data_IF_814919108484
#
_entry.id   IF_814919108484
#
_cell.length_a   1.000
_cell.length_b   1.000
_cell.length_c   1.000
_cell.angle_alpha   90.00
_cell.angle_beta   90.00
_cell.angle_gamma   90.00
#
_symmetry.space_group_name_H-M   'P 1'
#
loop_
_entity.id
_entity.type
_entity.pdbx_description
1 polymer ?
#
# COMPACT_ATOMS: atom_id res chain seq x y z
N UNK A 1 -6.38 10.45 12.03
CA UNK A 1 -6.21 9.30 11.26
C UNK A 1 -5.40 8.26 12.80
N UNK A 2 -5.86 7.53 13.10
CA UNK A 2 -5.35 6.33 13.97
C UNK A 2 -4.28 6.14 14.02
N UNK A 3 -3.77 5.94 15.25
CA UNK A 3 -2.16 5.97 15.29
C UNK A 3 -1.54 4.58 14.83
N UNK A 4 -2.23 3.56 14.70
CA UNK A 4 -1.86 2.57 13.64
C UNK A 4 -2.07 2.77 12.20
N UNK A 5 -2.33 3.25 11.35
CA UNK A 5 -2.52 3.47 10.53
C UNK A 5 -1.73 4.61 9.78
N UNK A 6 -1.52 5.93 11.22
CA UNK A 6 -0.23 6.58 10.39
C UNK A 6 1.07 5.85 10.63
N UNK A 7 1.33 5.01 11.55
CA UNK A 7 2.48 4.01 11.11
C UNK A 7 2.54 2.62 10.74
N UNK A 8 1.74 2.32 10.17
CA UNK A 8 1.68 2.07 8.34
C UNK A 8 1.76 2.56 7.51
N UNK A 9 1.42 3.76 7.04
CA UNK A 9 1.95 4.29 5.71
C UNK A 9 3.49 4.85 6.22
N UNK A 10 3.26 5.51 7.42
CA UNK A 10 4.95 5.38 7.42
C UNK A 10 6.17 4.24 7.20
N UNK A 11 6.02 3.08 7.59
CA UNK A 11 6.33 1.80 7.25
C UNK A 11 6.57 1.86 5.79
N UNK A 12 5.57 1.80 5.25
CA UNK A 12 5.05 1.62 3.78
C UNK A 12 6.15 2.85 2.79
N UNK A 13 6.34 3.68 3.12
CA UNK A 13 6.58 5.04 2.40
C UNK A 13 8.33 4.62 2.54
N UNK A 14 8.84 4.42 3.82
CA UNK A 14 9.89 4.09 4.45
C UNK A 14 10.53 2.95 3.38
N UNK A 15 9.65 1.97 3.75
CA UNK A 15 9.87 0.58 2.49
C UNK A 15 9.97 1.11 1.02
N UNK A 16 9.14 1.63 0.29
CA UNK A 16 9.37 2.37 -0.91
C UNK A 16 10.38 2.98 -1.24
N UNK A 17 10.84 3.95 -0.40
CA UNK A 17 12.47 4.89 -0.46
C UNK A 17 13.61 3.88 0.02
N UNK A 18 13.33 3.11 0.79
CA UNK A 18 14.75 2.16 0.39
C UNK A 18 14.78 1.33 -0.69
N UNK A 19 13.58 0.72 -1.22
CA UNK A 19 13.91 0.10 -2.66
C UNK A 19 13.93 1.25 -3.54
N UNK A 20 13.05 2.32 -3.53
CA UNK A 20 13.88 3.31 -4.76
C UNK A 20 15.04 3.88 -4.81
N UNK A 21 16.14 3.82 -3.44
CA UNK A 21 16.90 4.26 -2.98
C UNK A 21 18.00 2.65 -3.93
N UNK A 22 17.94 1.86 -3.92
CA UNK A 22 18.35 0.53 -4.25
C UNK A 22 18.12 0.61 -5.64
N UNK A 23 17.27 0.76 -6.33
CA UNK A 23 16.92 0.55 -7.74
C UNK A 23 17.39 1.84 -8.19
N UNK A 24 17.69 2.73 -7.59
CA UNK A 24 18.59 3.79 -8.45
C UNK A 24 19.84 3.55 -8.51
N UNK A 25 20.65 3.23 -7.40
CA UNK A 25 21.78 2.92 -7.17
C UNK A 25 22.65 1.60 -8.53
N UNK A 26 21.42 0.64 -8.35
CA UNK A 26 21.19 -0.01 -9.80
C UNK A 26 20.99 0.34 -11.11
N UNK A 27 19.92 0.91 -11.06
CA UNK A 27 19.78 0.96 -12.57
C UNK A 27 19.28 2.11 -12.66
N UNK A 28 19.12 2.83 -12.17
CA UNK A 28 19.63 4.78 -12.04
C UNK A 28 18.06 5.49 -11.99
N UNK A 29 18.12 6.80 -12.49
CA UNK A 29 16.84 7.37 -12.51
C UNK A 29 15.60 6.27 -12.91
N UNK A 30 15.30 6.07 -13.83
CA UNK A 30 14.01 5.21 -13.96
C UNK A 30 13.68 4.46 -13.43
N UNK A 31 14.57 3.30 -12.83
CA UNK A 31 14.59 2.34 -11.72
C UNK A 31 13.80 3.02 -10.26
N UNK A 32 14.42 3.74 -10.06
CA UNK A 32 13.98 4.63 -8.56
C UNK A 32 12.59 5.30 -9.37
N UNK A 33 12.34 5.51 -10.49
CA UNK A 33 10.95 6.22 -10.67
C UNK A 33 9.83 5.09 -10.64
N UNK A 34 10.56 3.90 -10.74
CA UNK A 34 9.84 2.67 -11.52
C UNK A 34 9.23 2.35 -10.01
N UNK A 35 10.61 1.47 -9.02
CA UNK A 35 9.71 1.19 -7.40
C UNK A 35 9.05 2.43 -6.78
N UNK A 36 9.24 3.63 -6.96
CA UNK A 36 8.10 4.85 -6.70
C UNK A 36 6.81 4.67 -7.28
N UNK A 37 6.85 4.85 -8.19
CA UNK A 37 5.22 4.20 -8.99
C UNK A 37 5.03 3.02 -7.99
N UNK A 38 5.14 1.86 -8.19
CA UNK A 38 4.81 0.63 -7.86
C UNK A 38 4.36 1.26 -6.10
N UNK A 39 5.17 1.66 -5.40
CA UNK A 39 5.15 1.55 -4.24
C UNK A 39 3.95 2.67 -3.29
N UNK A 40 4.13 3.94 -4.67
CA UNK A 40 2.80 4.44 -4.65
C UNK A 40 1.53 4.10 -5.09
N UNK A 41 1.25 3.44 -6.40
CA UNK A 41 0.28 2.37 -6.21
C UNK A 41 -0.16 1.60 -4.71
N UNK A 42 0.25 1.43 -4.12
CA UNK A 42 -0.25 0.69 -2.73
C UNK A 42 0.15 1.14 -1.80
N UNK A 43 0.55 2.67 -1.81
CA UNK A 43 0.53 3.27 -0.36
C UNK A 43 -0.86 4.28 -0.54
N UNK A 44 -1.62 4.54 -2.41
CA UNK A 44 -2.57 5.10 -2.50
C UNK A 44 -4.01 4.31 -2.31
N UNK A 45 -3.50 2.89 -2.60
CA UNK A 45 -4.68 1.32 -2.24
C UNK A 45 -5.03 1.28 -0.49
N UNK A 46 -4.20 1.95 -0.10
CA UNK A 46 -3.77 1.66 1.31
C UNK A 46 -4.46 2.93 1.86
N UNK A 47 -5.04 4.00 1.46
CA UNK A 47 -4.98 5.37 2.05
C UNK A 47 -6.79 5.16 1.80
N UNK A 48 -7.05 4.53 0.34
CA UNK A 48 -8.39 4.50 0.09
C UNK A 48 -9.32 3.78 1.24
N UNK A 49 -8.39 2.63 1.42
CA UNK A 49 -8.92 1.52 2.42
C UNK A 49 -9.06 2.12 3.90
N UNK A 50 -7.76 2.57 4.03
CA UNK A 50 -8.01 3.61 5.32
C UNK A 50 -9.32 3.97 5.68
N UNK A 51 -9.38 4.84 4.12
CA UNK A 51 -10.75 5.95 4.41
C UNK A 51 -12.22 5.48 4.41
N UNK A 52 -12.37 4.15 3.68
CA UNK A 52 -13.16 3.16 3.90
C UNK A 52 -13.61 3.24 5.43
N UNK A 53 -12.60 2.45 5.94
CA UNK A 53 -12.67 1.77 7.11
C UNK A 53 -12.83 3.10 8.50
N UNK A 54 -12.23 4.24 8.07
CA UNK A 54 -12.85 4.70 9.17
C UNK A 54 -13.99 5.32 9.41
N UNK A 55 -14.83 5.34 7.48
CA UNK A 55 -16.25 6.01 7.23
C UNK A 55 -17.34 4.41 8.05
N UNK A 56 -16.74 3.35 7.80
CA UNK A 56 -17.53 2.07 8.82
C UNK A 56 -17.31 1.77 10.57
N UNK A 57 -16.73 2.61 10.85
CA UNK A 57 -16.09 2.56 12.33
C UNK A 57 -17.24 2.75 13.64
N UNK A 58 -18.28 3.94 12.84
CA UNK A 58 -18.98 3.94 14.02
C UNK A 58 -20.02 3.10 14.05
N UNK A 59 -20.41 1.75 13.71
CA UNK A 59 -21.26 0.50 13.52
C UNK A 59 -20.81 -0.88 13.91
N UNK A 60 -19.78 -1.15 14.55
CA UNK A 60 -19.09 -1.92 13.88
C UNK A 60 -19.39 -3.71 15.39
N UNK A 61 -19.92 -4.24 15.50
CA UNK A 61 -19.59 -5.37 16.01
C UNK A 61 -18.54 -6.59 15.68
N UNK A 62 -17.84 -7.08 16.28
CA UNK A 62 -16.97 -8.06 15.85
C UNK A 62 -17.01 -8.99 14.50
N UNK A 63 -18.10 -9.36 14.06
CA UNK A 63 -17.78 -9.87 12.44
C UNK A 63 -18.62 -8.82 11.74
N UNK A 64 -18.95 -8.15 12.01
CA UNK A 64 -18.99 -6.45 10.77
C UNK A 64 -17.69 -5.99 10.35
N UNK A 65 -16.92 -6.48 11.66
CA UNK A 65 -15.44 -5.52 11.34
C UNK A 65 -14.41 -6.04 10.31
N UNK A 66 -14.79 -7.92 10.90
CA UNK A 66 -13.77 -8.54 9.74
C UNK A 66 -14.68 -8.21 8.25
N UNK A 67 -16.00 -8.59 7.85
CA UNK A 67 -16.52 -7.83 6.46
C UNK A 67 -15.46 -6.82 6.46
N UNK A 68 -15.66 -5.34 6.66
CA UNK A 68 -15.48 -4.00 6.72
C UNK A 68 -13.74 -4.41 6.37
N UNK A 69 -12.89 -4.89 6.99
CA UNK A 69 -11.88 -5.20 6.64
C UNK A 69 -11.56 -5.78 5.13
N UNK A 70 -12.51 -6.73 4.60
CA UNK A 70 -12.31 -7.39 3.77
C UNK A 70 -12.69 -6.52 2.67
N UNK A 71 -13.86 -5.82 2.88
CA UNK A 71 -13.72 -5.04 1.88
C UNK A 71 -13.27 -3.64 1.45
N UNK A 72 -12.55 -3.34 2.57
CA UNK A 72 -11.41 -2.19 2.33
C UNK A 72 -9.90 -3.12 2.20
N UNK A 73 -9.94 -4.18 1.52
CA UNK A 73 -8.82 -5.03 1.07
C UNK A 73 -9.18 -4.90 -0.72
N UNK A 74 -10.25 -5.19 -0.96
CA UNK A 74 -11.14 -5.28 -1.93
C UNK A 74 -10.49 -3.84 -3.14
N UNK A 75 -11.16 -2.96 -2.41
CA UNK A 75 -10.86 -1.52 -2.19
C UNK A 75 -9.60 -0.96 -2.79
N UNK A 76 -8.69 -1.52 -1.50
CA UNK A 76 -7.14 -1.60 -1.89
C UNK A 76 -6.50 -2.29 -3.28
N UNK A 77 -6.89 -3.04 -3.66
CA UNK A 77 -6.11 -4.15 -4.84
C UNK A 77 -7.11 -3.25 -6.09
N UNK A 78 -8.38 -2.57 -5.88
CA UNK A 78 -8.96 -2.03 -7.24
C UNK A 78 -8.43 -0.55 -7.51
N UNK A 79 -7.42 -0.05 -6.77
CA UNK A 79 -7.09 1.52 -6.44
C UNK A 79 -5.72 0.60 -7.23
N UNK A 80 -4.73 -0.37 -6.39
CA UNK A 80 -3.44 -0.84 -6.83
C UNK A 80 -3.64 -1.04 -8.66
N UNK A 81 -4.90 -1.67 -9.24
CA UNK A 81 -4.71 -2.39 -10.41
C UNK A 81 -4.65 -1.08 -11.55
N UNK A 82 -5.96 0.11 -10.60
CA UNK A 82 -6.14 1.15 -11.50
C UNK A 82 -4.71 1.81 -12.03
N UNK A 83 -4.15 2.54 -10.55
CA UNK A 83 -3.12 3.19 -10.74
C UNK A 83 -1.61 2.59 -11.34
N UNK A 84 -1.67 0.81 -11.18
CA UNK A 84 -0.62 0.01 -12.59
C UNK A 84 -0.87 0.56 -13.48
N UNK A 85 -2.13 0.08 -14.21
CA UNK A 85 -2.89 0.59 -15.35
C UNK A 85 -2.37 2.02 -15.64
N UNK A 86 -2.11 2.82 -14.53
CA UNK A 86 -1.88 4.53 -15.63
C UNK A 86 -0.56 4.24 -15.65
N UNK A 87 -0.05 3.91 -14.70
CA UNK A 87 1.77 3.69 -14.34
C UNK A 87 2.37 3.15 -16.09
N UNK A 88 2.20 1.84 -16.36
CA UNK A 88 1.84 1.25 -17.54
C UNK A 88 1.98 1.63 -18.70
N UNK A 89 0.58 2.58 -18.50
CA UNK A 89 -0.06 3.31 -19.95
C UNK A 89 0.94 4.95 -20.36
N UNK A 90 1.73 5.40 -18.96
CA UNK A 90 1.78 6.70 -19.31
C UNK A 90 3.39 6.85 -18.91
N UNK A 91 4.28 5.82 -18.85
CA UNK A 91 5.41 5.89 -18.34
C UNK A 91 6.01 4.85 -19.45
N UNK A 92 6.63 5.36 -20.41
CA UNK A 92 7.88 4.73 -21.14
C UNK A 92 8.92 3.93 -20.97
N UNK A 93 9.30 4.81 -20.29
CA UNK A 93 10.97 3.84 -19.51
C UNK A 93 10.47 3.38 -18.06
N UNK A 94 9.78 2.39 -18.40
CA UNK A 94 9.26 1.62 -16.90
C UNK A 94 10.00 0.79 -16.98
N UNK A 95 10.62 0.11 -16.00
CA UNK A 95 11.46 -0.90 -15.38
C UNK A 95 10.60 -1.54 -14.23
N UNK A 96 9.88 -3.06 -15.04
CA UNK A 96 8.81 -3.25 -14.40
C UNK A 96 9.73 -4.12 -13.34
N UNK A 97 10.52 -4.59 -12.71
CA UNK A 97 11.26 -5.37 -11.57
C UNK A 97 10.94 -4.42 -10.66
N UNK A 98 11.90 -3.25 -10.86
CA UNK A 98 11.93 -1.93 -10.14
C UNK A 98 10.31 -1.88 -9.53
N UNK A 99 9.56 -1.53 -10.51
CA UNK A 99 7.99 -1.26 -9.83
C UNK A 99 7.52 -2.56 -9.07
N UNK A 100 7.71 -4.01 -9.37
CA UNK A 100 7.29 -4.88 -8.95
C UNK A 100 7.66 -4.96 -7.29
N UNK A 101 9.23 -4.61 -6.98
CA UNK A 101 9.75 -4.69 -5.70
C UNK A 101 9.04 -3.31 -5.01
N UNK A 102 8.88 -1.95 -5.56
CA UNK A 102 8.39 -1.05 -5.18
C UNK A 102 6.72 -1.52 -4.44
N UNK A 103 6.30 -2.05 -4.96
CA UNK A 103 4.69 -2.52 -4.93
C UNK A 103 4.84 -3.17 -3.71
N UNK A 104 5.35 -4.13 -3.72
CA UNK A 104 5.51 -5.62 -2.76
C UNK A 104 6.34 -5.43 -1.53
N UNK A 105 6.91 -4.30 -1.61
CA UNK A 105 7.74 -4.02 -0.05
C UNK A 105 6.76 -2.96 0.76
N UNK A 106 5.88 -2.39 -0.38
CA UNK A 106 4.68 -1.43 0.59
C UNK A 106 3.41 -2.37 0.87
N UNK A 107 3.32 -3.28 -0.24
CA UNK A 107 1.96 -4.58 -0.09
C UNK A 107 2.43 -5.09 1.18
N UNK A 108 3.46 -5.37 0.99
CA UNK A 108 4.24 -6.06 2.51
C UNK A 108 3.76 -5.70 4.08
N UNK A 109 4.52 -4.31 4.00
CA UNK A 109 4.13 -3.48 5.23
C UNK A 109 2.85 -2.78 5.77
N UNK A 110 1.99 -3.28 4.50
CA UNK A 110 0.56 -3.04 4.97
C UNK A 110 -0.51 -4.05 4.82
N UNK A 111 0.64 -4.93 5.32
CA UNK A 111 -0.35 -6.64 5.54
C UNK A 111 0.22 -6.53 6.94
N UNK A 112 1.33 -6.30 7.67
CA UNK A 112 2.05 -6.65 8.72
C UNK A 112 0.93 -5.88 9.72
N UNK A 113 1.08 -4.72 8.97
CA UNK A 113 -0.28 -3.72 9.87
C UNK A 113 -1.76 -4.43 10.05
N UNK A 114 -1.78 -5.36 9.78
CA UNK A 114 -3.77 -6.04 10.07
C UNK A 114 -3.14 -6.74 10.84
N UNK A 115 -1.81 -7.79 11.32
CA UNK A 115 -1.38 -8.51 12.07
C UNK A 115 -1.52 -8.01 13.63
N UNK A 116 -1.16 -6.67 13.09
CA UNK A 116 -0.46 -5.75 14.61
C UNK A 116 -1.91 -5.19 15.02
N UNK A 117 -2.66 -5.10 14.51
CA UNK A 117 -4.18 -4.43 14.44
C UNK A 117 -4.75 -5.73 15.63
N UNK A 118 -4.85 -7.37 14.99
CA UNK A 118 -5.07 -8.15 15.39
C UNK A 118 -4.87 -8.72 17.49
N UNK A 119 -3.57 -8.18 17.32
CA UNK A 119 -2.64 -9.08 18.33
C UNK A 119 -3.10 -7.50 19.65
N UNK A 120 -3.45 -6.05 19.69
CA UNK A 120 -3.90 -4.92 20.06
C UNK A 120 -5.29 -5.02 20.61
N UNK A 121 -6.52 -5.60 18.99
CA UNK A 121 -7.86 -5.73 19.75
C UNK A 121 -8.39 -6.84 19.45
N UNK A 122 -7.54 -8.09 19.79
CA UNK A 122 -8.53 -9.56 20.01
C UNK A 122 -9.46 -9.73 19.24
N UNK A 123 -9.39 -9.38 17.97
CA UNK A 123 -10.38 -9.09 16.90
C UNK A 123 -10.48 -11.11 17.11
#
# INVERSE_FOLDING_TARGET
MDAVLSQMIKRQVVATALVALVAYLLIGLHGALSALAGGGAAILGSLAAAKKLQSSAAKNTAGSALANLLVAEVIKIAVIAIALLLVFTLYRNLIPLALIFGLGSAAIMSGAAIFTLNEKNNL
#
